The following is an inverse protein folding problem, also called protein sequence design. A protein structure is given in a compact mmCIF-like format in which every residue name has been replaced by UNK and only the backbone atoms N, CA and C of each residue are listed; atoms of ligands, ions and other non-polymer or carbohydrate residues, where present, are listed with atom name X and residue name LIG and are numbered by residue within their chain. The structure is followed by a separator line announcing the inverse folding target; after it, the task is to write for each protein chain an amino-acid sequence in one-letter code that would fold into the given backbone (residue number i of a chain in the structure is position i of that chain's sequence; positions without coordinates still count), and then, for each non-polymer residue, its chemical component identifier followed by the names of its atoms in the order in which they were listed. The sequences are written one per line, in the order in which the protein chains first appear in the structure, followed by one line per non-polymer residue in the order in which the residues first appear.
data_IF_294422876636
#
_entry.id   IF_294422876636
#
_cell.length_a   1.000
_cell.length_b   1.000
_cell.length_c   1.000
_cell.angle_alpha   90.00
_cell.angle_beta   90.00
_cell.angle_gamma   90.00
#
_symmetry.space_group_name_H-M   'P 1'
#
loop_
_entity.id
_entity.type
_entity.pdbx_description
1 polymer ?
#
# COMPACT_ATOMS: atom_id res chain seq x y z
N UNK A 1 -7.19 13.01 30.84
CA UNK A 1 -6.17 13.43 29.85
C UNK A 1 -6.17 13.07 28.65
N UNK A 2 -6.48 13.28 27.16
CA UNK A 2 -6.12 12.89 26.13
C UNK A 2 -5.10 12.37 25.93
N UNK A 3 -4.69 11.31 24.98
CA UNK A 3 -3.60 10.40 24.71
C UNK A 3 -3.38 11.56 22.82
N UNK A 4 -2.45 12.39 22.79
CA UNK A 4 -2.19 13.21 22.16
C UNK A 4 -0.81 12.47 21.41
N UNK A 5 -1.02 11.55 20.15
CA UNK A 5 -0.15 11.04 19.48
C UNK A 5 1.07 11.71 18.73
N UNK A 6 2.29 11.72 18.64
CA UNK A 6 3.22 12.32 17.47
C UNK A 6 2.88 12.13 15.79
N UNK A 7 2.18 11.23 15.35
CA UNK A 7 2.08 10.47 14.70
C UNK A 7 0.73 9.35 14.76
N UNK A 8 -0.22 9.57 13.57
CA UNK A 8 -0.93 8.30 13.52
C UNK A 8 -1.20 8.10 12.12
N UNK A 9 -1.86 7.00 11.87
CA UNK A 9 -2.07 6.52 10.13
C UNK A 9 -3.75 6.61 10.35
N UNK A 10 -4.12 7.39 8.97
CA UNK A 10 -5.63 7.90 8.75
C UNK A 10 -5.98 6.66 7.42
N UNK A 11 -6.71 6.21 7.51
CA UNK A 11 -7.18 5.46 6.34
C UNK A 11 -8.73 5.77 6.31
N UNK A 12 -8.62 6.08 5.15
CA UNK A 12 -10.31 6.20 4.53
C UNK A 12 -10.71 4.91 3.74
N UNK A 13 -12.37 5.38 2.89
CA UNK A 13 -12.85 4.26 2.73
C UNK A 13 -12.29 3.61 1.52
N UNK A 14 -11.44 4.39 0.77
CA UNK A 14 -10.20 4.07 -0.55
C UNK A 14 -9.59 2.85 0.03
N UNK A 15 -8.90 3.27 1.09
CA UNK A 15 -8.07 1.86 1.45
C UNK A 15 -8.33 1.08 1.93
N UNK A 16 -9.80 0.99 2.79
CA UNK A 16 -10.21 -0.05 3.31
C UNK A 16 -10.89 -1.10 2.15
N UNK A 17 -11.14 -0.52 0.85
CA UNK A 17 -12.07 -1.29 -0.30
C UNK A 17 -10.86 -1.82 -0.89
N UNK A 18 -9.53 -0.92 -1.00
CA UNK A 18 -8.42 -1.86 -1.62
C UNK A 18 -8.10 -3.23 -1.03
N UNK A 19 -8.04 -3.12 0.56
CA UNK A 19 -7.91 -4.51 1.18
C UNK A 19 -8.94 -5.62 1.49
N UNK A 20 -10.28 -4.60 1.07
CA UNK A 20 -11.16 -6.13 0.93
C UNK A 20 -10.93 -6.61 -0.54
N UNK A 21 -10.97 -5.78 -1.04
CA UNK A 21 -10.97 -6.57 -2.93
C UNK A 21 -9.82 -7.09 -2.77
N UNK A 22 -8.61 -6.60 -2.10
CA UNK A 22 -7.57 -8.06 -2.48
C UNK A 22 -7.87 -9.61 -1.56
N UNK A 23 -8.85 -9.36 -0.17
CA UNK A 23 -9.30 -10.32 0.52
C UNK A 23 -9.81 -11.69 -0.48
N UNK A 24 -10.89 -10.33 -0.96
CA UNK A 24 -11.94 -11.12 -1.70
C UNK A 24 -11.23 -12.15 -3.43
N UNK A 25 -10.38 -11.20 -3.77
CA UNK A 25 -9.18 -11.93 -4.81
C UNK A 25 -8.35 -12.96 -4.82
N UNK A 26 -7.33 -12.11 -4.02
CA UNK A 26 -6.22 -13.29 -3.20
C UNK A 26 -5.34 -13.02 -2.82
N UNK A 27 -4.81 -13.17 -1.73
CA UNK A 27 -3.75 -12.91 -1.07
C UNK A 27 -2.42 -13.71 -1.29
N UNK A 28 -2.97 -14.38 -2.72
CA UNK A 28 -1.05 -14.86 -3.55
C UNK A 28 -0.40 -13.31 -3.76
N UNK A 29 0.38 -13.55 -3.40
CA UNK A 29 2.00 -12.67 -4.06
C UNK A 29 2.17 -12.16 -5.14
N UNK A 30 1.75 -11.01 -5.20
CA UNK A 30 2.33 -10.40 -6.49
C UNK A 30 1.91 -9.54 -7.43
N UNK A 31 0.40 -9.73 -7.32
CA UNK A 31 -0.56 -8.61 -8.17
C UNK A 31 -0.33 -7.32 -7.49
N UNK A 32 -0.59 -7.07 -6.69
CA UNK A 32 -0.63 -6.05 -5.83
C UNK A 32 0.85 -5.09 -5.91
N UNK A 33 1.44 -6.24 -5.50
CA UNK A 33 2.99 -5.59 -5.16
C UNK A 33 3.39 -5.24 -6.23
N UNK A 34 3.44 -5.75 -7.75
CA UNK A 34 3.92 -5.38 -9.07
C UNK A 34 3.14 -3.95 -9.42
N UNK A 35 1.80 -3.74 -9.22
CA UNK A 35 1.55 -2.56 -9.57
C UNK A 35 1.75 -1.25 -8.44
N UNK A 36 2.59 -1.80 -7.39
CA UNK A 36 2.89 -0.60 -6.38
C UNK A 36 4.29 -0.22 -6.94
N UNK A 37 5.41 -1.59 -6.78
CA UNK A 37 6.69 -1.32 -7.64
C UNK A 37 5.86 -0.58 -8.87
N UNK A 38 5.41 -0.25 -9.65
CA UNK A 38 5.24 0.63 -11.27
C UNK A 38 5.02 1.75 -10.96
N UNK A 39 3.93 1.97 -10.22
CA UNK A 39 3.75 3.14 -9.59
C UNK A 39 5.04 3.83 -8.87
N UNK A 40 5.32 3.70 -8.05
CA UNK A 40 7.14 4.04 -7.31
C UNK A 40 7.57 4.46 -8.63
N UNK A 41 7.91 3.75 -9.16
CA UNK A 41 8.79 3.67 -10.32
C UNK A 41 8.89 4.56 -11.41
N UNK A 42 7.82 4.82 -11.84
CA UNK A 42 7.31 6.41 -12.53
C UNK A 42 7.07 7.26 -11.64
N UNK A 43 6.66 7.15 -10.46
CA UNK A 43 6.57 8.62 -9.34
C UNK A 43 8.05 8.61 -9.61
N UNK A 44 8.78 7.99 -8.88
CA UNK A 44 10.46 8.77 -9.02
C UNK A 44 11.29 9.30 -10.00
N UNK A 45 10.73 8.44 -10.97
CA UNK A 45 11.32 8.62 -12.67
C UNK A 45 12.71 7.63 -12.08
N UNK A 46 12.67 6.43 -11.99
CA UNK A 46 13.39 5.07 -12.06
C UNK A 46 12.94 3.78 -12.81
N UNK A 47 13.60 3.26 -13.42
CA UNK A 47 13.93 2.32 -13.97
C UNK A 47 12.56 1.38 -13.58
N UNK A 48 13.20 0.85 -11.96
CA UNK A 48 12.54 -0.43 -11.21
C UNK A 48 12.47 0.15 -9.41
N UNK A 49 11.76 -0.47 -9.15
CA UNK A 49 11.27 -0.66 -7.93
C UNK A 49 11.14 -1.96 -7.59
N UNK A 50 11.74 -1.97 -6.27
CA UNK A 50 11.48 -3.20 -5.18
C UNK A 50 10.65 -3.45 -3.88
N UNK A 51 9.67 -3.72 -3.94
CA UNK A 51 8.65 -3.96 -2.70
C UNK A 51 9.02 -4.88 -1.75
N UNK A 52 9.53 -4.68 -0.48
CA UNK A 52 10.36 -5.55 0.77
C UNK A 52 9.47 -5.38 2.38
N UNK A 53 9.49 -6.35 2.88
CA UNK A 53 8.90 -6.50 3.97
C UNK A 53 8.85 -5.14 5.47
N UNK A 54 10.83 -4.83 5.02
CA UNK A 54 10.83 -3.57 5.74
C UNK A 54 12.59 -3.55 5.29
#
# INVERSE_FOLDING_TARGET
MDKISYAKTVYGQDEIDAVVKCLNESTQMGNYSRKFESKIAELFDKRTCLYVNS
#
